data_IF_150121064625
#
_entry.id   IF_150121064625
#
_cell.length_a   1.000
_cell.length_b   1.000
_cell.length_c   1.000
_cell.angle_alpha   90.00
_cell.angle_beta   90.00
_cell.angle_gamma   90.00
#
_symmetry.space_group_name_H-M   'P 1'
#
loop_
_entity.id
_entity.type
_entity.pdbx_description
1 polymer ?
#
# COMPACT_ATOMS: atom_id res chain seq x y z
N UNK A 1 5.15 -2.96 -4.98
CA UNK A 1 5.30 -1.31 -4.62
C UNK A 1 5.68 -0.76 -6.00
N UNK A 2 7.09 -0.63 -6.43
CA UNK A 2 7.82 -0.46 -7.44
C UNK A 2 6.90 -0.42 -8.76
N UNK A 3 5.92 -1.42 -8.99
CA UNK A 3 5.36 -1.19 -10.31
C UNK A 3 4.15 0.06 -10.40
N UNK A 4 3.52 0.01 -9.30
CA UNK A 4 2.66 0.89 -9.01
C UNK A 4 3.54 2.39 -8.68
N UNK A 5 4.02 2.45 -8.09
CA UNK A 5 5.03 4.21 -8.41
C UNK A 5 5.63 3.94 -9.16
N UNK A 6 6.04 3.92 -10.20
CA UNK A 6 6.19 3.51 -11.47
C UNK A 6 5.31 3.87 -12.41
N UNK A 7 4.36 2.97 -12.15
CA UNK A 7 3.09 3.66 -12.96
C UNK A 7 2.25 4.80 -12.69
N UNK A 8 2.63 5.27 -11.67
CA UNK A 8 2.13 6.15 -10.67
C UNK A 8 3.18 7.27 -9.74
N UNK A 9 3.51 7.97 -10.50
CA UNK A 9 4.62 8.77 -9.88
C UNK A 9 4.14 9.34 -8.87
N UNK A 10 3.43 10.18 -8.40
CA UNK A 10 2.53 10.85 -7.84
C UNK A 10 2.48 10.13 -6.45
N UNK A 11 2.26 8.66 -6.04
CA UNK A 11 2.17 7.94 -4.87
C UNK A 11 3.41 7.70 -5.01
N UNK A 12 4.94 8.36 -5.25
CA UNK A 12 6.23 8.00 -4.73
C UNK A 12 6.14 9.35 -3.64
N UNK A 13 6.77 8.75 -1.95
CA UNK A 13 6.63 9.46 -1.03
C UNK A 13 5.33 9.49 -0.05
N UNK A 14 4.49 9.16 -0.88
CA UNK A 14 2.79 9.13 -0.21
C UNK A 14 2.94 7.67 0.33
N UNK A 15 3.12 6.46 -0.39
CA UNK A 15 3.10 5.42 0.50
C UNK A 15 3.87 4.97 1.67
N UNK A 16 5.01 5.17 0.43
CA UNK A 16 6.83 4.91 1.15
C UNK A 16 7.53 5.88 1.27
N UNK A 17 8.17 5.97 2.41
CA UNK A 17 9.28 7.21 2.44
C UNK A 17 10.26 7.04 1.38
N UNK A 18 10.70 8.18 0.96
CA UNK A 18 11.54 8.39 -0.55
C UNK A 18 12.63 7.80 -0.11
N UNK A 19 13.43 8.11 1.20
CA UNK A 19 14.67 7.34 1.57
C UNK A 19 14.69 6.28 2.14
N UNK A 20 14.13 5.72 3.37
CA UNK A 20 14.08 4.87 3.56
C UNK A 20 13.26 3.43 2.82
N UNK A 21 12.51 3.57 1.53
CA UNK A 21 11.62 2.98 1.14
C UNK A 21 10.54 2.56 2.09
N UNK A 22 10.43 2.83 3.47
CA UNK A 22 9.47 1.82 4.52
C UNK A 22 7.97 2.44 4.03
N UNK A 23 6.82 1.74 4.85
CA UNK A 23 6.11 1.81 4.43
C UNK A 23 5.68 3.62 5.46
N UNK A 24 4.40 4.16 4.99
CA UNK A 24 4.31 5.47 6.15
C UNK A 24 3.29 4.65 7.02
N UNK A 25 3.48 5.04 8.21
CA UNK A 25 2.60 4.62 9.47
C UNK A 25 1.07 4.99 9.72
N UNK A 26 0.76 6.02 8.52
CA UNK A 26 -0.36 6.21 8.25
C UNK A 26 -1.00 5.67 6.73
N UNK A 27 -0.65 4.98 6.46
CA UNK A 27 -1.39 4.07 5.50
C UNK A 27 -1.71 2.47 5.43
N UNK A 28 -2.66 2.14 5.29
CA UNK A 28 -2.68 0.44 5.12
C UNK A 28 -3.22 0.19 3.57
N UNK A 29 -2.62 -1.36 4.05
CA UNK A 29 -2.79 -2.47 2.87
C UNK A 29 -3.49 -3.54 2.96
N UNK A 30 -4.43 -3.78 1.95
CA UNK A 30 -5.27 -4.94 1.95
C UNK A 30 -5.10 -5.89 0.83
N UNK A 31 -5.28 -7.09 0.95
CA UNK A 31 -5.14 -7.62 -0.26
C UNK A 31 -6.26 -8.87 0.05
N UNK A 32 -7.29 -9.67 -0.69
CA UNK A 32 -8.19 -10.73 -0.44
C UNK A 32 -8.57 -10.07 1.04
N UNK A 33 -8.99 -9.16 1.72
CA UNK A 33 -9.46 -8.78 2.59
C UNK A 33 -8.50 -8.55 3.90
N UNK A 34 -7.95 -9.32 3.73
CA UNK A 34 -6.72 -9.54 4.58
C UNK A 34 -5.61 -8.28 4.58
N UNK A 35 -5.18 -7.80 5.99
CA UNK A 35 -4.32 -6.93 6.30
C UNK A 35 -3.29 -6.90 6.37
N UNK A 36 -1.89 -6.64 5.14
CA UNK A 36 -0.89 -6.74 5.10
C UNK A 36 -0.25 -5.87 5.16
N UNK A 37 -0.54 -4.64 5.27
CA UNK A 37 0.13 -3.67 6.38
C UNK A 37 1.52 -3.41 7.20
N UNK A 38 1.76 -5.01 8.01
CA UNK A 38 3.24 -5.40 8.36
C UNK A 38 3.86 -5.91 7.79
N UNK A 39 3.80 -7.04 7.00
CA UNK A 39 4.62 -7.38 5.97
C UNK A 39 5.26 -6.66 5.14
N UNK A 40 6.81 -7.47 5.02
CA UNK A 40 7.70 -7.11 3.56
C UNK A 40 6.91 -6.35 2.60
N UNK A 41 7.43 -5.50 1.74
CA UNK A 41 7.23 -4.62 0.94
C UNK A 41 6.94 -5.19 -0.45
N UNK A 42 8.04 -6.37 -0.20
CA UNK A 42 8.52 -7.25 -1.49
C UNK A 42 8.10 -8.55 -1.46
N UNK A 43 6.84 -8.68 -0.35
CA UNK A 43 5.73 -9.89 -0.24
C UNK A 43 5.19 -9.99 -1.50
N UNK A 44 4.76 -11.07 -1.91
CA UNK A 44 4.35 -11.62 -3.02
C UNK A 44 2.79 -11.43 -2.72
N UNK A 45 2.09 -10.74 -3.56
CA UNK A 45 0.33 -10.52 -3.79
C UNK A 45 -0.32 -11.69 -3.88
N UNK A 46 -1.17 -12.10 -3.26
CA UNK A 46 -2.12 -13.28 -3.18
C UNK A 46 -2.35 -13.37 -5.05
N UNK A 47 -2.63 -14.61 -4.71
CA UNK A 47 -2.71 -15.30 -6.40
C UNK A 47 -3.98 -14.14 -7.06
N UNK A 48 -4.91 -14.36 -6.25
CA UNK A 48 -6.45 -13.11 -6.62
C UNK A 48 -6.22 -11.87 -7.06
N UNK A 49 -5.09 -11.20 -6.27
CA UNK A 49 -5.04 -9.96 -6.48
C UNK A 49 -3.68 -10.00 -7.91
N UNK A 50 -2.95 -10.85 -8.00
CA UNK A 50 -1.75 -11.12 -8.96
C UNK A 50 -2.69 -11.28 -10.35
N UNK A 51 -3.50 -12.27 -10.30
CA UNK A 51 -4.09 -12.26 -11.35
C UNK A 51 -5.50 -10.98 -11.63
N UNK A 52 -5.72 -10.18 -10.77
CA UNK A 52 -6.70 -8.92 -10.50
C UNK A 52 -8.24 -9.19 -10.91
N UNK A 53 -8.52 -10.63 -10.10
CA UNK A 53 -9.93 -11.05 -9.52
C UNK A 53 -9.78 -10.36 -8.47
N UNK A 54 -8.98 -9.70 -7.59
CA UNK A 54 -9.47 -9.04 -6.12
C UNK A 54 -8.63 -7.97 -6.56
N UNK A 55 -8.69 -7.10 -5.70
CA UNK A 55 -8.38 -5.52 -6.39
C UNK A 55 -7.17 -5.37 -4.66
N UNK A 56 -5.96 -4.53 -4.97
CA UNK A 56 -5.49 -4.23 -3.78
C UNK A 56 -5.61 -3.07 -3.57
N UNK A 57 -6.18 -2.66 -1.77
CA UNK A 57 -6.68 -1.93 -1.58
C UNK A 57 -5.40 -1.18 -0.94
N UNK A 58 -5.67 0.49 -1.50
CA UNK A 58 -4.49 1.30 -1.02
C UNK A 58 -5.00 2.29 0.31
N UNK A 59 -4.82 2.05 1.51
CA UNK A 59 -6.09 3.33 2.49
C UNK A 59 -4.89 4.01 3.56
N UNK A 60 -5.80 5.44 2.69
CA UNK A 60 -4.98 6.57 3.82
C UNK A 60 -5.47 6.79 5.31
N UNK A 61 -5.27 6.85 6.06
CA UNK A 61 -5.95 6.54 7.51
C UNK A 61 -6.40 9.03 7.59
N UNK A 62 -7.58 9.31 7.23
CA UNK A 62 -7.94 10.50 7.29
C UNK A 62 -7.98 10.85 8.99
N UNK A 63 -7.21 11.63 9.93
CA UNK A 63 -7.33 11.89 11.13
C UNK A 63 -8.19 12.78 11.25
N UNK A 64 -9.70 12.66 11.06
CA UNK A 64 -10.84 13.46 11.70
C UNK A 64 -11.37 13.62 12.44
N UNK A 65 -10.05 13.81 13.54
CA UNK A 65 -10.40 14.49 14.90
C UNK A 65 -10.56 15.92 14.85
N UNK A 66 -12.46 16.32 15.36
CA UNK A 66 -12.29 17.54 15.43
C UNK A 66 -12.29 18.17 17.13
N UNK A 67 -11.87 18.67 17.27
CA UNK A 67 -11.11 19.38 19.08
C UNK A 67 -12.63 19.73 19.31
#
# INVERSE_FOLDING_TARGET
FDALEARYPMLQGTLRDHVTRQRRPFVRFFACQEDLSNDPPDTPLPEAVAFGTEPFLVVGAVAGGSI
#
